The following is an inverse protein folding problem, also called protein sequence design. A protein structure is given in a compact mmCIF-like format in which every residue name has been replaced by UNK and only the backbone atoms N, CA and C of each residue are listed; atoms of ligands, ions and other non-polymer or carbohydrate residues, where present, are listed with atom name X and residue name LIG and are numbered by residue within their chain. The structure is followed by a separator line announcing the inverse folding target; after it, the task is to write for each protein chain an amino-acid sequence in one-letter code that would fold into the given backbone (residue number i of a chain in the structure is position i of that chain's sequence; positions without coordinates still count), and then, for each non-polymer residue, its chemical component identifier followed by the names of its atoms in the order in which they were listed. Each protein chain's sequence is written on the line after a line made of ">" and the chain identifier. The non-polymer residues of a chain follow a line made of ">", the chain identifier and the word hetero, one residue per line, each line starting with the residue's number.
data_IF_137551044105
#
_entry.id   IF_137551044105
#
_cell.length_a   1.000
_cell.length_b   1.000
_cell.length_c   1.000
_cell.angle_alpha   90.00
_cell.angle_beta   90.00
_cell.angle_gamma   90.00
#
_symmetry.space_group_name_H-M   'P 1'
#
loop_
_entity.id
_entity.type
_entity.pdbx_description
1 polymer ?
#
# COMPACT_ATOMS: atom_id res chain seq x y z
N UNK A 1 23.26 -5.51 -29.42
CA UNK A 1 22.08 -5.88 -28.28
C UNK A 1 22.27 -6.28 -27.22
N UNK A 2 23.46 -6.09 -26.63
CA UNK A 2 23.49 -7.26 -25.30
C UNK A 2 24.56 -6.33 -24.00
N UNK A 3 23.80 -5.07 -23.22
CA UNK A 3 24.18 -4.02 -22.40
C UNK A 3 23.31 -3.75 -21.22
N UNK A 4 21.96 -3.53 -21.71
CA UNK A 4 20.83 -3.68 -20.68
C UNK A 4 20.91 -4.36 -19.68
N UNK A 5 21.24 -5.95 -19.11
CA UNK A 5 21.14 -6.37 -18.73
C UNK A 5 22.34 -6.23 -17.23
N UNK A 6 23.25 -6.18 -17.63
CA UNK A 6 24.31 -5.99 -16.70
C UNK A 6 24.65 -4.81 -15.52
N UNK A 7 23.74 -3.97 -15.85
CA UNK A 7 23.88 -2.28 -15.90
C UNK A 7 22.64 -2.57 -14.26
N UNK A 8 21.28 -3.33 -15.06
CA UNK A 8 20.22 -3.00 -14.75
C UNK A 8 20.47 -4.43 -13.22
N UNK A 9 21.41 -5.59 -13.53
CA UNK A 9 21.66 -6.24 -12.55
C UNK A 9 22.59 -5.43 -10.99
N UNK A 10 23.43 -4.43 -11.74
CA UNK A 10 24.24 -3.64 -10.82
C UNK A 10 23.59 -2.85 -10.06
N UNK A 11 22.53 -2.31 -10.66
CA UNK A 11 21.62 -1.33 -9.80
C UNK A 11 20.44 -1.71 -9.10
N UNK A 12 20.19 -2.71 -8.90
CA UNK A 12 19.66 -3.87 -8.05
C UNK A 12 20.45 -3.87 -6.82
N UNK A 13 21.50 -3.80 -6.87
CA UNK A 13 22.80 -4.65 -5.79
C UNK A 13 22.66 -3.06 -4.68
N UNK A 14 22.73 -1.73 -5.58
CA UNK A 14 23.09 -0.74 -5.50
C UNK A 14 22.20 0.01 -4.04
N UNK A 15 22.83 0.45 -3.07
CA UNK A 15 22.36 1.16 -1.87
C UNK A 15 22.41 2.75 -1.46
N UNK A 16 21.21 3.34 -1.49
CA UNK A 16 21.57 4.87 -1.77
C UNK A 16 21.23 5.62 0.00
N UNK A 17 21.39 6.77 0.77
CA UNK A 17 21.29 7.56 1.52
C UNK A 17 19.80 7.32 1.76
N UNK A 18 18.99 7.29 2.59
CA UNK A 18 17.79 6.98 2.99
C UNK A 18 16.74 8.43 2.93
N UNK A 19 17.64 9.32 3.56
CA UNK A 19 17.59 10.70 4.73
C UNK A 19 16.17 11.21 3.68
N UNK A 20 16.49 11.44 2.70
CA UNK A 20 15.21 12.41 1.11
C UNK A 20 14.16 11.34 1.54
N UNK A 21 14.32 9.84 1.00
CA UNK A 21 13.53 9.34 1.02
C UNK A 21 12.43 9.14 1.95
N UNK A 22 12.90 9.03 2.87
CA UNK A 22 12.27 9.32 4.54
C UNK A 22 11.20 11.11 4.55
N UNK A 23 12.26 11.81 4.37
CA UNK A 23 11.19 13.04 4.35
C UNK A 23 10.12 13.01 3.60
N UNK A 24 10.44 12.45 2.06
CA UNK A 24 9.52 12.30 1.04
C UNK A 24 7.82 11.39 1.23
N UNK A 25 8.08 10.10 2.14
CA UNK A 25 7.11 9.18 2.33
C UNK A 25 6.27 10.06 3.46
N UNK A 26 7.42 10.71 4.86
CA UNK A 26 6.84 11.71 5.76
C UNK A 26 5.94 12.64 4.91
N UNK A 27 6.12 13.49 3.96
CA UNK A 27 5.39 14.53 3.30
C UNK A 27 3.81 13.84 3.12
N UNK A 28 4.50 12.85 2.06
CA UNK A 28 3.60 12.27 1.63
C UNK A 28 2.09 11.49 2.56
N UNK A 29 2.11 10.66 3.60
CA UNK A 29 1.51 10.67 4.30
C UNK A 29 0.94 11.64 5.46
N UNK A 30 1.48 13.00 5.38
CA UNK A 30 0.85 13.70 6.25
C UNK A 30 -0.14 14.65 5.50
N UNK A 31 0.71 14.93 4.39
CA UNK A 31 -0.28 15.88 3.02
C UNK A 31 -1.29 15.42 2.82
N UNK A 32 -1.18 13.64 1.80
CA UNK A 32 -2.52 13.07 1.71
C UNK A 32 -3.12 12.86 2.79
N UNK A 33 -2.55 12.39 4.31
CA UNK A 33 -4.28 11.82 5.31
C UNK A 33 -3.93 10.45 4.32
N UNK A 34 -2.86 9.66 4.18
CA UNK A 34 -3.05 8.47 3.97
C UNK A 34 -2.02 7.55 5.08
N UNK A 35 -2.52 6.20 4.99
CA UNK A 35 -1.43 5.15 5.77
C UNK A 35 -0.45 5.15 4.93
N UNK A 36 0.17 4.84 5.66
CA UNK A 36 2.01 5.05 5.38
C UNK A 36 1.87 3.17 4.13
N UNK A 37 1.17 2.56 4.76
CA UNK A 37 0.51 1.14 4.02
C UNK A 37 0.36 1.37 2.77
N UNK A 38 -0.36 2.57 2.64
CA UNK A 38 -1.09 2.89 1.44
C UNK A 38 0.11 3.34 0.31
N UNK A 39 1.04 3.88 0.69
CA UNK A 39 2.18 4.62 0.02
C UNK A 39 2.93 3.35 -0.67
N UNK A 40 2.74 2.25 0.58
CA UNK A 40 3.90 1.18 0.41
C UNK A 40 3.46 0.39 -1.07
N UNK A 41 1.87 0.39 -1.31
CA UNK A 41 1.21 -0.14 -1.86
C UNK A 41 1.25 0.04 -3.19
N UNK A 42 1.19 1.37 -3.42
CA UNK A 42 1.05 2.16 -4.71
C UNK A 42 2.50 2.19 -5.29
N UNK A 43 3.66 2.44 -4.25
CA UNK A 43 5.34 2.45 -4.43
C UNK A 43 5.25 0.90 -4.99
N UNK A 44 4.93 0.10 -4.65
CA UNK A 44 5.19 -1.66 -4.69
C UNK A 44 6.01 -1.97 -4.22
N UNK A 45 6.46 -0.97 -3.06
CA UNK A 45 7.62 -1.25 -2.11
C UNK A 45 7.19 -2.28 -1.04
N UNK A 46 8.74 -2.99 -0.51
CA UNK A 46 7.65 -3.75 0.96
C UNK A 46 7.80 -2.84 2.06
N UNK A 47 6.39 -2.98 2.73
CA UNK A 47 5.66 -2.46 4.05
C UNK A 47 6.64 -2.15 5.22
N UNK A 48 7.70 -3.46 5.15
CA UNK A 48 8.68 -2.65 5.82
C UNK A 48 9.66 -1.86 6.07
N UNK A 49 9.70 -1.59 5.02
CA UNK A 49 10.82 -0.54 4.33
C UNK A 49 10.49 1.16 4.41
N UNK A 50 8.73 1.14 3.88
CA UNK A 50 7.97 2.34 4.26
C UNK A 50 7.65 2.50 5.21
N UNK A 51 7.47 1.47 6.16
CA UNK A 51 7.02 2.14 7.31
C UNK A 51 8.52 2.64 8.12
N UNK A 52 9.41 2.14 8.15
CA UNK A 52 10.82 2.40 8.99
C UNK A 52 11.18 4.32 8.38
N UNK A 53 10.56 4.48 6.80
CA UNK A 53 11.19 5.41 6.41
C UNK A 53 10.22 6.53 6.71
N UNK A 54 8.99 6.42 7.32
CA UNK A 54 7.45 6.79 7.43
C UNK A 54 7.86 7.14 9.25
N UNK A 55 8.83 6.53 9.93
CA UNK A 55 9.39 6.64 11.22
C UNK A 55 8.29 5.65 12.17
N UNK A 56 7.87 4.74 11.28
CA UNK A 56 7.14 3.94 12.47
C UNK A 56 7.04 2.61 12.80
N UNK A 57 8.63 2.61 13.02
CA UNK A 57 9.36 1.22 13.43
C UNK A 57 10.47 1.64 14.10
N UNK A 58 10.80 0.47 14.99
CA UNK A 58 12.26 0.40 16.84
C UNK A 58 13.02 1.45 15.97
N UNK A 59 13.86 1.51 14.56
CA UNK A 59 15.12 1.44 14.20
C UNK A 59 15.13 2.16 12.49
N UNK A 60 15.32 3.60 12.98
CA UNK A 60 15.65 4.48 11.60
C UNK A 60 16.23 3.35 10.53
N UNK A 61 16.08 3.95 9.29
CA UNK A 61 16.64 2.91 8.36
C UNK A 61 18.00 4.00 7.94
N UNK A 62 18.97 3.77 7.64
CA UNK A 62 19.79 4.92 7.22
C UNK A 62 20.19 4.67 5.45
N UNK A 63 19.96 3.13 4.84
CA UNK A 63 20.07 2.92 3.81
C UNK A 63 19.10 2.47 2.87
N UNK A 64 18.56 2.41 1.63
CA UNK A 64 17.76 1.28 0.72
C UNK A 64 17.96 1.07 -0.54
N UNK A 65 17.71 0.24 -1.01
CA UNK A 65 17.80 -0.34 -2.08
C UNK A 65 17.69 0.86 -3.81
N UNK A 66 18.65 0.80 -4.34
CA UNK A 66 18.37 2.00 -5.45
C UNK A 66 16.87 1.81 -5.88
N UNK A 67 16.80 0.84 -6.36
CA UNK A 67 15.46 -0.15 -6.80
C UNK A 67 13.99 0.57 -6.57
N UNK A 68 14.08 0.29 -4.75
CA UNK A 68 13.08 1.16 -3.96
C UNK A 68 13.34 2.61 -3.95
N UNK A 69 14.51 2.83 -3.56
CA UNK A 69 14.41 4.27 -4.08
C UNK A 69 13.94 5.15 -5.51
N UNK A 70 13.60 4.47 -5.91
CA UNK A 70 13.17 5.06 -7.80
C UNK A 70 11.55 4.56 -7.56
N UNK A 71 11.07 3.46 -6.90
CA UNK A 71 9.93 3.46 -7.03
C UNK A 71 9.17 4.50 -5.65
N UNK A 72 9.74 4.99 -4.75
CA UNK A 72 9.69 6.00 -3.95
C UNK A 72 9.63 7.10 -4.69
N UNK A 73 10.46 7.69 -5.09
CA UNK A 73 10.05 8.81 -6.23
C UNK A 73 9.39 8.95 -6.99
N UNK A 74 8.90 7.82 -7.46
CA UNK A 74 7.55 7.82 -8.67
C UNK A 74 6.68 8.21 -8.07
N UNK A 75 6.21 7.94 -6.42
CA UNK A 75 4.87 8.44 -6.26
C UNK A 75 4.38 10.02 -6.18
N UNK A 76 4.10 10.12 -6.53
CA UNK A 76 3.44 11.61 -6.25
C UNK A 76 1.85 11.96 -5.44
N UNK A 77 1.94 13.01 -5.20
CA UNK A 77 0.51 13.46 -4.77
C UNK A 77 -0.71 13.26 -5.93
N UNK A 78 -0.43 13.55 -6.98
CA UNK A 78 -1.28 13.39 -8.09
C UNK A 78 -1.55 11.59 -8.32
N UNK A 79 -0.66 10.95 -7.80
CA UNK A 79 -0.85 9.54 -8.06
C UNK A 79 -2.06 8.83 -6.70
N UNK A 80 -1.98 9.79 -5.70
CA UNK A 80 -2.77 9.17 -4.66
C UNK A 80 -4.11 9.89 -4.83
N UNK A 81 -3.93 11.03 -5.39
CA UNK A 81 -5.39 11.45 -5.59
C UNK A 81 -5.97 10.70 -7.11
N UNK A 82 -5.06 10.40 -8.14
CA UNK A 82 -5.88 9.69 -9.27
C UNK A 82 -6.51 8.47 -8.67
N UNK A 83 -6.12 7.89 -7.41
CA UNK A 83 -6.21 6.32 -6.50
C UNK A 83 -7.39 6.66 -6.16
N UNK A 84 -8.36 8.01 -5.71
CA UNK A 84 -9.29 8.51 -5.26
C UNK A 84 -10.12 8.86 -5.91
N UNK A 85 -10.17 8.94 -7.46
CA UNK A 85 -11.07 9.11 -8.04
C UNK A 85 -11.30 7.81 -9.33
N UNK A 86 -10.17 6.81 -8.98
CA UNK A 86 -10.19 5.49 -10.42
C UNK A 86 -11.10 4.62 -9.75
N UNK A 87 -12.21 4.07 -10.28
CA UNK A 87 -12.45 3.40 -9.69
C UNK A 87 -12.56 1.19 -10.54
N UNK A 88 -13.13 0.81 -9.78
CA UNK A 88 -12.34 -0.56 -9.82
C UNK A 88 -13.42 -1.24 -9.08
N UNK A 89 -12.91 -2.90 -9.59
CA UNK A 89 -14.30 -3.89 -9.11
C UNK A 89 -13.94 -4.25 -7.74
N UNK A 90 -14.91 -4.36 -6.84
CA UNK A 90 -15.19 -4.08 -5.09
C UNK A 90 -14.94 -5.94 -4.36
N UNK A 91 -14.45 -6.33 -5.73
CA UNK A 91 -14.85 -8.20 -5.45
C UNK A 91 -13.57 -8.39 -5.00
N UNK A 92 -12.10 -7.86 -4.71
CA UNK A 92 -10.96 -8.36 -4.12
C UNK A 92 -11.37 -7.66 -2.76
N UNK A 93 -11.87 -6.21 -2.80
CA UNK A 93 -11.81 -5.48 -1.33
C UNK A 93 -12.77 -6.17 -0.43
N UNK A 94 -13.92 -6.60 -1.17
CA UNK A 94 -14.62 -7.41 -0.33
C UNK A 94 -14.67 -8.92 0.27
N UNK A 95 -13.59 -9.37 -0.37
CA UNK A 95 -13.05 -11.03 -0.07
C UNK A 95 -12.05 -10.27 1.49
N UNK A 96 -11.18 -8.90 1.43
CA UNK A 96 -10.49 -8.25 2.40
C UNK A 96 -11.47 -7.89 3.74
N UNK A 97 -12.69 -7.00 3.36
CA UNK A 97 -13.27 -6.81 4.25
C UNK A 97 -13.90 -8.15 5.09
N UNK A 98 -14.27 -9.09 4.80
CA UNK A 98 -14.81 -10.29 5.33
C UNK A 98 -13.92 -10.89 6.22
N UNK A 99 -13.06 -11.10 5.24
CA UNK A 99 -11.41 -11.20 6.62
C UNK A 99 -11.76 -10.35 7.56
N UNK A 100 -11.74 -9.28 7.64
CA UNK A 100 -11.39 -8.60 8.31
C UNK A 100 -12.59 -8.75 9.77
N UNK A 101 -14.12 -8.76 9.23
CA UNK A 101 -14.63 -9.45 10.35
C UNK A 101 -14.94 -10.56 10.77
N UNK A 102 -14.35 -11.29 9.83
CA UNK A 102 -13.87 -12.49 10.39
C UNK A 102 -13.25 -12.26 12.22
N UNK A 103 -11.88 -11.94 11.81
CA UNK A 103 -10.82 -10.94 12.47
C UNK A 103 -11.55 -10.22 13.76
N UNK A 104 -12.82 -9.85 13.71
CA UNK A 104 -13.24 -9.30 14.61
C UNK A 104 -13.69 -8.15 14.86
N UNK A 105 -13.28 -7.37 13.45
CA UNK A 105 -13.53 -5.82 13.42
C UNK A 105 -15.12 -5.60 12.80
N UNK A 106 -15.55 -4.74 13.67
CA UNK A 106 -16.66 -4.41 13.43
C UNK A 106 -16.93 -3.47 12.31
N UNK A 107 -17.94 -3.55 11.71
CA UNK A 107 -18.30 -2.27 10.34
C UNK A 107 -18.04 -0.78 10.83
N UNK A 108 -17.74 -0.27 12.07
CA UNK A 108 -17.34 1.27 12.09
C UNK A 108 -15.75 0.99 12.12
N UNK A 109 -15.70 0.17 12.67
CA UNK A 109 -13.37 0.05 12.34
C UNK A 109 -13.77 0.08 11.06
N UNK A 110 -13.84 -1.02 10.48
CA UNK A 110 -13.74 -1.09 9.01
C UNK A 110 -14.15 0.26 8.20
N UNK A 111 -14.78 0.94 8.31
CA UNK A 111 -15.58 1.85 7.87
C UNK A 111 -14.27 2.91 7.72
N UNK A 112 -14.03 3.16 9.09
CA UNK A 112 -12.99 4.10 9.62
C UNK A 112 -11.47 3.77 9.10
N UNK A 113 -11.29 2.48 8.49
CA UNK A 113 -9.74 2.25 7.95
C UNK A 113 -9.82 2.48 6.42
N UNK A 114 -11.19 2.08 5.78
CA UNK A 114 -11.55 2.62 4.77
C UNK A 114 -11.59 4.22 4.11
N UNK A 115 -12.03 4.63 5.42
CA UNK A 115 -11.96 6.24 5.37
C UNK A 115 -13.44 6.18 4.30
N UNK A 116 -14.42 6.08 4.84
CA UNK A 116 -15.84 5.64 3.76
C UNK A 116 -16.81 5.85 5.01
N UNK A 117 -18.12 5.95 4.86
CA UNK A 117 -19.22 5.92 5.70
C UNK A 117 -19.81 4.57 5.89
N UNK A 118 -20.21 3.82 7.18
CA UNK A 118 -20.68 3.00 7.02
C UNK A 118 -21.25 2.33 6.38
N UNK A 119 -22.52 3.22 6.10
CA UNK A 119 -23.21 2.58 4.73
C UNK A 119 -22.56 1.72 3.82
N UNK A 120 -21.60 2.74 3.54
CA UNK A 120 -20.53 2.15 2.10
C UNK A 120 -19.76 1.23 2.79
N UNK A 121 -19.45 0.92 3.40
CA UNK A 121 -18.58 -0.18 4.32
C UNK A 121 -19.39 -1.51 4.10
N UNK A 122 -20.81 -1.09 4.30
CA UNK A 122 -22.16 -2.32 4.80
C UNK A 122 -22.35 -2.95 3.05
N UNK A 123 -22.66 -1.53 1.92
CA UNK A 123 -22.63 -2.43 1.02
C UNK A 123 -21.78 -3.26 0.13
N UNK A 124 -20.20 -2.57 0.56
CA UNK A 124 -19.51 -3.29 -0.09
C UNK A 124 -19.41 -4.68 0.55
N UNK A 125 -19.48 -4.88 2.19
CA UNK A 125 -19.63 -6.03 2.97
C UNK A 125 -20.91 -7.07 1.93
N UNK A 126 -21.70 -6.80 1.84
CA UNK A 126 -22.91 -7.21 1.62
C UNK A 126 -22.71 -7.75 -0.03
N UNK A 127 -22.20 -7.37 -1.02
CA UNK A 127 -22.16 -7.23 -2.37
C UNK A 127 -22.95 -6.58 -3.10
N UNK A 128 -23.95 -5.47 -2.27
CA UNK A 128 -24.49 -4.39 -3.20
C UNK A 128 -23.72 -3.42 -4.24
N UNK A 129 -22.71 -2.75 -3.13
CA UNK A 129 -21.95 -1.86 -3.75
C UNK A 129 -20.78 -3.36 -4.57
N UNK A 130 -21.09 -3.02 -6.17
CA UNK A 130 -20.00 -3.88 -7.11
C UNK A 130 -18.54 -2.94 -7.03
N UNK A 131 -18.41 -1.60 -6.87
CA UNK A 131 -17.87 -1.08 -7.60
C UNK A 131 -16.92 0.27 -6.26
N UNK A 132 -15.90 0.11 -6.24
CA UNK A 132 -15.55 0.99 -5.67
C UNK A 132 -13.76 1.80 -5.88
N UNK A 133 -13.40 2.68 -5.20
CA UNK A 133 -12.11 3.75 -5.47
C UNK A 133 -11.06 2.68 -4.97
N UNK A 134 -10.11 2.89 -5.96
CA UNK A 134 -8.88 2.26 -5.62
C UNK A 134 -8.53 2.47 -4.41
N UNK A 135 -8.45 3.98 -4.36
CA UNK A 135 -8.13 4.46 -2.58
C UNK A 135 -8.79 3.45 -1.58
N UNK A 136 -10.23 3.18 -1.72
CA UNK A 136 -10.59 2.67 -0.89
C UNK A 136 -10.11 0.54 -0.81
N UNK A 137 -10.02 0.36 -1.95
CA UNK A 137 -9.49 -0.98 -2.42
C UNK A 137 -7.63 -1.28 -1.18
N UNK A 138 -7.16 -0.25 -1.63
CA UNK A 138 -6.19 0.32 -1.25
C UNK A 138 -5.48 0.25 0.23
N UNK A 139 -6.66 0.58 1.39
CA UNK A 139 -6.90 0.77 2.57
C UNK A 139 -7.57 -0.66 2.88
N UNK A 140 -8.38 -0.73 2.68
CA UNK A 140 -8.50 -2.41 2.43
C UNK A 140 -7.35 -3.39 3.03
N UNK A 141 -6.16 -3.22 2.02
CA UNK A 141 -5.38 -4.21 1.82
C UNK A 141 -4.52 -3.68 2.84
N UNK A 142 -4.36 -2.36 2.77
CA UNK A 142 -3.32 -1.49 4.18
C UNK A 142 -3.77 -2.30 5.33
N UNK A 143 -5.36 -2.41 6.12
CA UNK A 143 -5.58 -2.80 7.09
C UNK A 143 -6.11 -4.71 7.25
N UNK A 144 -5.66 -5.21 6.56
CA UNK A 144 -5.41 -6.57 6.74
C UNK A 144 -4.05 -6.87 6.85
N UNK A 145 -3.03 -5.87 6.21
CA UNK A 145 -1.46 -6.25 6.61
C UNK A 145 -1.47 -5.60 7.76
N UNK A 146 -1.81 -4.68 8.28
CA UNK A 146 -1.85 -4.41 9.51
C UNK A 146 -2.23 -5.62 10.20
N UNK A 147 -2.80 -6.26 10.39
CA UNK A 147 -3.83 -7.12 11.21
C UNK A 147 -2.78 -8.83 10.81
N UNK A 148 -2.02 -8.84 10.08
CA UNK A 148 -1.32 -10.19 9.55
C UNK A 148 -2.24 -10.68 9.27
N UNK A 149 -3.47 -10.29 8.47
CA UNK A 149 -4.24 -11.11 7.95
C UNK A 149 -3.91 -11.70 6.06
N UNK A 150 -2.85 -11.15 5.83
CA UNK A 150 -2.36 -11.97 4.74
C UNK A 150 -0.80 -12.36 4.92
N UNK A 151 -0.48 -13.01 5.16
CA UNK A 151 0.93 -14.05 5.02
C UNK A 151 0.29 -14.88 3.77
N UNK A 152 0.36 -14.22 2.43
CA UNK A 152 1.59 -15.60 1.42
C UNK A 152 1.32 -14.28 0.34
N UNK A 153 1.96 -14.05 -0.87
CA UNK A 153 2.35 -13.98 -1.99
C UNK A 153 1.17 -14.99 -2.95
N UNK A 154 0.91 -13.96 -3.76
CA UNK A 154 0.32 -14.81 -4.89
C UNK A 154 1.43 -16.19 -5.13
N UNK A 155 0.91 -17.01 -5.53
CA UNK A 155 1.29 -18.53 -5.99
C UNK A 155 2.36 -17.98 -7.30
N UNK A 156 3.83 -18.18 -6.98
CA UNK A 156 4.91 -18.11 -7.71
C UNK A 156 4.55 -19.92 -8.12
N UNK A 157 3.72 -20.41 -8.41
CA UNK A 157 3.83 -21.55 -9.11
C UNK A 157 2.21 -21.46 -10.03
N UNK A 158 1.33 -21.39 -11.73
CA UNK A 158 2.86 -22.18 -11.93
C UNK A 158 2.51 -21.39 -13.57
N UNK A 159 3.45 -21.40 -14.13
CA UNK A 159 3.55 -21.56 -15.99
C UNK A 159 5.09 -20.93 -16.25
#
# INVERSE_FOLDING_TARGET
>A
MIAMDLESSKTSTAWVDARFFSLHVRSLVHECRVPWRVIALLAHVPSRIVQRLAGQGDRPIHRIRVIDAMRILRISTDDIDAARERIVPAGSTRTRLLALQKAGCDIAEIATMLDVTMSHAADLISGEAQLCTEMTRLRGRAACQARGLFATAESLTSM
#
